data_IF_020402058568
#
_entry.id   IF_020402058568
#
_cell.length_a   1.000
_cell.length_b   1.000
_cell.length_c   1.000
_cell.angle_alpha   90.00
_cell.angle_beta   90.00
_cell.angle_gamma   90.00
#
_symmetry.space_group_name_H-M   'P 1'
#
loop_
_entity.id
_entity.type
_entity.pdbx_description
1 polymer ?
#
# COMPACT_ATOMS: atom_id res chain seq x y z
N UNK A 1 -3.61 -6.18 4.06
CA UNK A 1 -2.08 -6.42 3.63
C UNK A 1 -1.11 -6.63 4.60
N UNK A 2 0.21 -6.97 4.85
CA UNK A 2 0.81 -7.07 5.72
C UNK A 2 1.35 -6.26 7.06
N UNK A 3 0.77 -4.90 6.55
CA UNK A 3 1.73 -3.88 7.26
C UNK A 3 0.46 -3.77 7.92
N UNK A 4 -0.92 -3.75 7.35
CA UNK A 4 -2.17 -3.72 8.02
C UNK A 4 -2.17 -4.09 9.37
N UNK A 5 -1.75 -5.59 9.06
CA UNK A 5 -1.90 -6.62 9.97
C UNK A 5 -0.78 -6.46 11.07
N UNK A 6 0.07 -5.85 10.78
CA UNK A 6 1.07 -5.67 11.68
C UNK A 6 1.20 -4.02 12.71
N UNK A 7 0.26 -2.96 12.44
CA UNK A 7 -0.16 -1.83 12.35
C UNK A 7 -1.43 -2.37 13.89
N UNK A 8 -2.32 -3.51 13.70
CA UNK A 8 -3.19 -4.36 14.70
C UNK A 8 -2.41 -4.64 15.79
N UNK A 9 -1.35 -5.49 15.17
CA UNK A 9 -0.66 -6.22 16.57
C UNK A 9 0.07 -5.29 16.91
N UNK A 10 0.30 -3.99 16.95
CA UNK A 10 1.18 -2.81 17.13
C UNK A 10 0.48 -2.52 18.76
N UNK A 11 1.12 -2.28 19.64
CA UNK A 11 0.71 -1.58 21.36
C UNK A 11 0.78 -0.35 20.81
N UNK A 12 -0.42 0.37 21.55
CA UNK A 12 -0.94 1.43 21.06
C UNK A 12 0.20 2.75 21.38
N UNK A 13 0.44 2.94 22.21
CA UNK A 13 1.51 3.95 22.74
C UNK A 13 2.94 4.23 21.34
N UNK A 14 3.19 2.56 21.07
CA UNK A 14 4.45 2.76 19.68
C UNK A 14 3.16 3.61 18.08
N UNK A 15 1.64 3.03 18.59
CA UNK A 15 1.04 3.56 17.54
C UNK A 15 0.94 4.57 17.32
N UNK A 16 0.86 6.27 18.77
CA UNK A 16 0.18 6.76 18.75
C UNK A 16 1.84 8.07 18.61
N UNK A 17 2.73 7.43 18.90
CA UNK A 17 4.11 7.64 18.38
C UNK A 17 4.86 7.92 17.06
N UNK A 18 4.24 6.96 16.39
CA UNK A 18 4.65 7.32 15.07
C UNK A 18 3.66 8.04 14.72
N UNK A 19 2.11 8.09 14.81
CA UNK A 19 0.89 9.06 13.85
C UNK A 19 1.60 10.56 14.07
N UNK A 20 2.27 11.11 15.55
CA UNK A 20 2.43 12.06 16.20
C UNK A 20 3.51 12.31 15.18
N UNK A 21 4.31 11.58 14.81
CA UNK A 21 5.89 11.64 13.86
C UNK A 21 5.58 11.78 12.23
N UNK A 22 4.37 10.90 11.79
CA UNK A 22 3.77 11.39 10.38
C UNK A 22 3.17 12.80 10.18
N UNK A 23 2.47 12.94 11.52
CA UNK A 23 1.51 14.31 11.63
C UNK A 23 2.35 15.50 11.04
N UNK A 24 3.45 15.77 11.99
CA UNK A 24 5.00 16.25 12.17
C UNK A 24 5.27 16.55 10.81
N UNK A 25 5.84 15.26 10.12
CA UNK A 25 6.29 15.20 9.16
C UNK A 25 5.55 15.82 7.88
N UNK A 26 4.13 15.28 7.48
CA UNK A 26 3.27 15.80 6.91
C UNK A 26 2.96 17.56 6.86
N UNK A 27 3.26 18.58 7.95
CA UNK A 27 2.92 19.48 8.31
C UNK A 27 4.15 20.74 7.58
N UNK A 28 5.30 19.75 7.83
CA UNK A 28 6.80 20.43 7.50
C UNK A 28 6.37 20.78 5.91
N UNK A 29 6.64 18.98 5.55
CA UNK A 29 6.34 18.74 3.96
C UNK A 29 5.78 19.88 3.52
N UNK A 30 4.46 20.02 3.81
CA UNK A 30 3.77 21.00 3.08
C UNK A 30 3.75 22.34 3.54
N UNK A 31 4.68 22.82 4.50
CA UNK A 31 5.18 24.14 4.37
C UNK A 31 6.94 24.26 3.54
N UNK A 32 7.07 23.01 3.27
CA UNK A 32 8.52 23.09 2.59
C UNK A 32 9.49 23.45 3.73
N UNK A 33 9.18 23.10 4.80
CA UNK A 33 9.97 23.39 6.22
C UNK A 33 10.84 22.05 6.60
N UNK A 34 12.27 22.35 7.43
CA UNK A 34 12.83 21.19 7.89
C UNK A 34 12.46 21.10 9.16
N UNK A 35 12.72 19.94 9.84
CA UNK A 35 12.88 20.07 11.46
C UNK A 35 13.97 21.05 12.07
N UNK A 36 13.91 21.55 13.51
CA UNK A 36 14.78 22.38 14.19
C UNK A 36 16.06 21.18 14.49
N UNK A 37 17.15 22.03 13.90
CA UNK A 37 18.69 20.77 14.50
C UNK A 37 18.28 20.30 15.89
N UNK A 38 17.84 21.02 16.65
CA UNK A 38 17.96 20.36 18.21
C UNK A 38 17.19 18.96 18.58
N UNK A 39 16.22 19.33 17.04
CA UNK A 39 14.83 18.01 17.30
C UNK A 39 15.36 17.12 16.41
N UNK A 40 16.36 16.92 15.53
CA UNK A 40 17.39 16.36 14.57
C UNK A 40 17.66 14.99 15.20
N UNK A 41 18.24 14.87 16.66
CA UNK A 41 19.21 14.11 17.22
C UNK A 41 18.20 13.40 17.40
N UNK A 42 17.56 12.22 16.44
CA UNK A 42 17.12 11.10 16.90
C UNK A 42 17.87 10.01 15.87
N UNK A 43 18.06 8.83 16.29
CA UNK A 43 18.37 7.90 15.65
C UNK A 43 17.44 7.46 14.47
N UNK A 44 17.77 7.45 12.92
CA UNK A 44 16.51 7.45 12.03
C UNK A 44 16.47 5.37 12.07
N UNK A 45 17.45 4.56 12.32
CA UNK A 45 17.66 3.03 12.15
C UNK A 45 17.20 2.50 12.90
N UNK A 46 16.28 2.68 13.65
CA UNK A 46 15.56 2.02 14.76
C UNK A 46 14.51 1.13 13.89
N UNK A 47 14.70 -0.13 13.99
CA UNK A 47 13.61 -0.55 12.93
C UNK A 47 12.78 -1.17 14.05
N UNK A 48 11.18 -0.09 14.63
CA UNK A 48 10.40 -0.79 15.72
C UNK A 48 9.26 -1.35 14.87
N UNK A 49 8.83 -1.42 13.55
CA UNK A 49 7.86 -1.86 12.90
C UNK A 49 8.22 -3.71 12.62
N UNK A 50 9.81 -3.98 11.98
CA UNK A 50 10.21 -4.93 12.22
C UNK A 50 9.52 -6.23 12.77
N UNK A 51 10.09 -6.44 13.85
CA UNK A 51 9.63 -7.69 15.01
C UNK A 51 7.83 -7.70 14.43
N UNK A 52 7.22 -6.47 14.33
CA UNK A 52 5.73 -6.86 14.53
C UNK A 52 5.16 -7.53 12.55
N UNK A 53 6.05 -7.08 11.47
CA UNK A 53 6.12 -7.33 10.21
C UNK A 53 6.40 -8.41 10.39
N UNK A 54 7.02 -9.03 10.47
CA UNK A 54 7.33 -10.62 10.68
C UNK A 54 6.54 -11.57 11.37
N UNK A 55 5.90 -11.26 12.49
CA UNK A 55 4.77 -11.77 13.30
C UNK A 55 3.73 -12.03 12.19
N UNK A 56 3.10 -10.77 11.81
CA UNK A 56 2.21 -10.72 10.92
C UNK A 56 2.24 -11.63 9.75
N UNK A 57 3.45 -11.98 9.13
CA UNK A 57 4.09 -12.95 8.01
C UNK A 57 3.68 -14.27 8.49
N UNK A 58 4.49 -14.28 8.96
CA UNK A 58 3.78 -15.61 10.06
C UNK A 58 2.48 -16.02 10.37
N UNK A 59 1.69 -15.25 11.17
CA UNK A 59 0.22 -16.16 11.02
C UNK A 59 -0.59 -15.72 9.99
N UNK A 60 -0.33 -14.60 8.91
CA UNK A 60 -1.22 -14.76 7.67
C UNK A 60 -0.20 -16.20 7.16
N UNK A 61 1.11 -16.89 7.03
CA UNK A 61 1.33 -17.79 6.55
C UNK A 61 0.82 -19.13 6.88
N UNK A 62 0.37 -19.11 8.36
CA UNK A 62 -0.23 -20.00 8.43
C UNK A 62 -1.85 -19.90 8.76
N UNK A 63 -2.29 -18.72 8.66
CA UNK A 63 -3.55 -18.92 8.08
C UNK A 63 -3.72 -19.59 6.42
N UNK A 64 -2.92 -18.97 5.68
CA UNK A 64 -2.89 -19.64 4.83
C UNK A 64 -2.44 -21.21 4.25
N UNK A 65 -1.60 -21.78 5.09
CA UNK A 65 -1.58 -22.95 5.35
C UNK A 65 -2.84 -23.57 5.78
N UNK A 66 -3.56 -23.40 6.49
CA UNK A 66 -4.74 -23.64 7.13
C UNK A 66 -6.07 -23.65 6.55
N UNK A 67 -6.31 -22.55 5.56
CA UNK A 67 -7.94 -21.87 5.30
C UNK A 67 -7.67 -22.60 3.65
N UNK A 68 -6.55 -22.45 3.29
CA UNK A 68 -6.29 -21.98 1.67
C UNK A 68 -7.03 -20.89 1.88
N UNK A 69 -7.81 -19.70 1.97
CA UNK A 69 -8.10 -18.48 1.94
C UNK A 69 -7.73 -17.21 2.92
N UNK A 70 -7.22 -16.04 2.27
CA UNK A 70 -6.48 -14.90 3.04
C UNK A 70 -7.68 -14.20 3.00
N UNK A 71 -8.09 -13.65 3.81
CA UNK A 71 -9.43 -12.22 3.94
C UNK A 71 -8.18 -11.15 3.60
N UNK A 72 -7.00 -10.85 3.60
CA UNK A 72 -6.56 -9.63 3.26
C UNK A 72 -6.18 -9.73 1.57
N UNK A 73 -6.84 -10.85 0.89
CA UNK A 73 -5.96 -10.68 -0.54
C UNK A 73 -6.35 -9.71 -1.01
N UNK A 74 -6.07 -8.53 -1.40
CA UNK A 74 -6.91 -7.44 -1.86
C UNK A 74 -7.24 -7.73 -3.45
N UNK A 75 -6.49 -8.83 -4.09
CA UNK A 75 -7.05 -9.43 -5.70
C UNK A 75 -8.77 -9.97 -5.83
N UNK A 76 -9.17 -10.90 -4.61
CA UNK A 76 -10.64 -11.24 -4.53
C UNK A 76 -11.42 -9.46 -4.55
N UNK A 77 -10.84 -8.69 -3.86
CA UNK A 77 -12.19 -7.20 -4.19
C UNK A 77 -12.03 -6.67 -5.29
N UNK A 78 -10.76 -6.35 -5.91
CA UNK A 78 -10.63 -6.31 -7.47
C UNK A 78 -11.27 -6.89 -8.31
N UNK A 79 -11.20 -8.38 -8.41
CA UNK A 79 -11.87 -9.61 -8.78
C UNK A 79 -13.65 -9.41 -8.31
N UNK A 80 -13.85 -9.16 -7.16
CA UNK A 80 -15.17 -8.75 -6.97
C UNK A 80 -15.91 -7.88 -7.99
N UNK A 81 -15.24 -6.90 -7.91
CA UNK A 81 -15.64 -5.55 -8.52
C UNK A 81 -15.71 -6.31 -10.91
N UNK A 82 -14.57 -6.71 -10.70
CA UNK A 82 -14.46 -7.56 -12.75
C UNK A 82 -15.63 -8.77 -12.26
N UNK A 83 -15.68 -9.56 -11.11
CA UNK A 83 -16.71 -10.71 -11.56
C UNK A 83 -18.08 -10.06 -11.20
N UNK A 84 -18.58 -8.65 -10.78
CA UNK A 84 -19.97 -8.48 -10.62
C UNK A 84 -20.20 -7.67 -11.96
N UNK A 85 -19.09 -7.44 -12.93
CA UNK A 85 -19.18 -6.83 -14.07
C UNK A 85 -18.51 -8.11 -15.30
N UNK A 86 -19.82 -8.92 -15.39
CA UNK A 86 -19.08 -10.54 -15.78
C UNK A 86 -17.91 -10.64 -16.69
N UNK A 87 -17.50 -11.74 -16.65
CA UNK A 87 -16.60 -12.07 -17.61
C UNK A 87 -16.40 -12.06 -19.13
N UNK A 88 -17.74 -11.95 -19.88
CA UNK A 88 -18.21 -11.23 -21.33
C UNK A 88 -17.67 -9.94 -21.93
N UNK A 89 -17.16 -9.30 -20.62
CA UNK A 89 -16.40 -8.29 -20.80
C UNK A 89 -15.08 -7.91 -21.23
N UNK A 90 -14.26 -9.03 -20.87
CA UNK A 90 -13.20 -8.86 -20.22
C UNK A 90 -12.30 -8.40 -22.18
N UNK A 91 -12.55 -8.98 -23.25
CA UNK A 91 -12.20 -8.58 -23.98
C UNK A 91 -12.46 -6.95 -24.58
N UNK A 92 -13.48 -6.48 -24.09
CA UNK A 92 -14.33 -5.29 -24.50
C UNK A 92 -13.33 -4.20 -23.52
N UNK A 93 -13.08 -4.25 -22.30
CA UNK A 93 -12.53 -3.39 -21.46
C UNK A 93 -10.73 -3.08 -21.75
N UNK A 94 -10.21 -4.12 -22.47
CA UNK A 94 -8.86 -4.58 -22.86
C UNK A 94 -9.19 -3.27 -24.32
N UNK A 95 -9.71 -3.44 -25.25
CA UNK A 95 -10.48 -3.03 -26.63
C UNK A 95 -10.53 -1.30 -25.95
N UNK A 96 -11.47 -1.26 -25.21
CA UNK A 96 -11.36 0.46 -24.79
C UNK A 96 -10.52 1.18 -24.66
N UNK A 97 -9.84 0.24 -23.46
CA UNK A 97 -8.53 1.24 -23.45
C UNK A 97 -7.27 1.00 -24.22
N UNK A 98 -7.16 0.67 -25.39
CA UNK A 98 -6.49 0.55 -25.97
C UNK A 98 -6.91 1.99 -27.19
N UNK A 99 -8.21 1.51 -27.39
CA UNK A 99 -8.75 2.63 -28.31
C UNK A 99 -8.49 4.23 -27.99
N UNK A 100 -8.97 4.41 -26.29
CA UNK A 100 -8.55 5.69 -25.95
C UNK A 100 -7.13 6.37 -26.01
N UNK A 101 -6.76 5.52 -25.46
CA UNK A 101 -5.20 5.92 -25.75
C UNK A 101 -4.63 6.32 -27.26
N UNK A 102 -5.30 5.11 -28.47
CA UNK A 102 -5.18 5.24 -29.59
C UNK A 102 -5.34 6.73 -30.01
N UNK A 103 -6.87 7.52 -29.48
CA UNK A 103 -7.50 8.37 -30.01
C UNK A 103 -6.82 9.68 -29.73
N UNK A 104 -6.38 9.60 -28.46
CA UNK A 104 -5.88 10.98 -27.56
C UNK A 104 -4.07 10.93 -28.60
N UNK A 105 -4.05 10.42 -29.75
CA UNK A 105 -2.54 11.52 -30.45
C UNK A 105 -1.36 11.28 -29.31
N UNK A 106 -1.64 10.34 -28.13
CA UNK A 106 0.08 9.88 -27.75
C UNK A 106 1.29 8.97 -28.39
N UNK A 107 1.68 9.57 -29.82
CA UNK A 107 2.60 8.70 -30.47
C UNK A 107 3.71 8.41 -29.32
N UNK A 108 4.13 7.15 -29.15
CA UNK A 108 5.19 6.91 -28.72
C UNK A 108 6.69 7.20 -29.14
N UNK A 109 7.87 7.99 -28.83
CA UNK A 109 8.68 8.53 -29.50
C UNK A 109 9.55 7.36 -29.30
N UNK A 110 9.60 6.54 -30.12
CA UNK A 110 10.71 5.51 -30.56
C UNK A 110 10.44 5.01 -31.66
N UNK A 111 10.58 5.53 -32.90
CA UNK A 111 11.21 4.69 -34.07
C UNK A 111 11.10 5.80 -35.08
N UNK A 112 12.18 6.72 -35.43
CA UNK A 112 12.62 7.32 -36.72
C UNK A 112 13.91 8.21 -36.21
#
# INVERSE_FOLDING_TARGET
MIVERALDIIPEDIRIQRYRRMMRGAVLAGRKLHLLLELQNYDPMVPYMAPYIEEAKFQMQEEQELLAFHPWDRRLYVSGLIASLGSDHIESALTYHVWIFGQLGFDSPEER
#
